data_IF_024273881866
#
_entry.id   IF_024273881866
#
_cell.length_a   1.000
_cell.length_b   1.000
_cell.length_c   1.000
_cell.angle_alpha   90.00
_cell.angle_beta   90.00
_cell.angle_gamma   90.00
#
_symmetry.space_group_name_H-M   'P 1'
#
loop_
_entity.id
_entity.type
_entity.pdbx_description
1 polymer ?
#
# COMPACT_ATOMS: atom_id res chain seq x y z
N UNK A 1 37.46 -32.00 -52.49
CA UNK A 1 36.10 -31.28 -52.97
C UNK A 1 34.71 -31.99 -51.98
N UNK A 2 33.97 -31.42 -51.12
CA UNK A 2 33.94 -30.45 -50.52
C UNK A 2 32.46 -30.79 -51.39
N UNK A 3 31.11 -30.99 -50.39
CA UNK A 3 30.29 -31.13 -50.08
C UNK A 3 29.63 -30.86 -48.86
N UNK A 4 29.48 -29.53 -48.42
CA UNK A 4 28.78 -29.12 -47.17
C UNK A 4 27.65 -29.08 -46.82
N UNK A 5 27.22 -30.64 -46.22
CA UNK A 5 25.51 -30.15 -46.00
C UNK A 5 25.51 -29.54 -45.30
N UNK A 6 24.56 -28.09 -45.42
CA UNK A 6 24.44 -27.01 -45.01
C UNK A 6 22.48 -27.72 -44.43
N UNK A 7 22.62 -28.32 -42.93
CA UNK A 7 21.47 -28.30 -42.51
C UNK A 7 21.09 -26.88 -41.67
N UNK A 8 20.44 -26.50 -42.73
CA UNK A 8 19.14 -25.41 -42.19
C UNK A 8 18.18 -25.69 -41.55
N UNK A 9 18.22 -25.59 -40.04
CA UNK A 9 17.73 -25.72 -38.75
C UNK A 9 16.68 -24.80 -38.87
N UNK A 10 15.68 -25.05 -39.74
CA UNK A 10 14.06 -24.16 -39.50
C UNK A 10 13.45 -23.49 -38.16
N UNK A 11 14.29 -22.68 -37.82
CA UNK A 11 14.00 -21.89 -36.62
C UNK A 11 12.40 -21.45 -36.76
N UNK A 12 11.07 -22.18 -36.97
CA UNK A 12 10.16 -22.09 -36.24
C UNK A 12 9.57 -22.27 -34.69
N UNK A 13 10.10 -21.17 -34.06
CA UNK A 13 9.75 -21.15 -33.04
C UNK A 13 8.38 -20.45 -33.02
N UNK A 14 6.94 -21.42 -32.45
CA UNK A 14 5.37 -20.96 -32.75
C UNK A 14 5.88 -19.08 -32.14
N UNK A 15 5.34 -18.23 -32.64
CA UNK A 15 5.63 -17.05 -31.70
C UNK A 15 4.05 -17.30 -31.08
N UNK A 16 4.77 -17.37 -29.87
CA UNK A 16 4.12 -17.39 -28.58
C UNK A 16 2.62 -16.20 -28.72
N UNK A 17 1.54 -16.66 -29.40
CA UNK A 17 0.19 -16.04 -29.55
C UNK A 17 -0.07 -15.08 -28.13
N UNK A 18 0.42 -15.43 -26.69
CA UNK A 18 0.44 -15.07 -25.56
C UNK A 18 1.36 -13.77 -25.54
N UNK A 19 0.22 -12.47 -25.11
CA UNK A 19 1.20 -11.26 -24.85
C UNK A 19 2.24 -11.50 -23.52
N UNK A 20 3.52 -10.75 -23.87
CA UNK A 20 4.12 -10.40 -22.62
C UNK A 20 3.70 -9.94 -21.63
N UNK A 21 4.10 -10.48 -20.07
CA UNK A 21 3.83 -9.62 -18.91
C UNK A 21 3.72 -8.07 -19.07
N UNK A 22 5.16 -7.47 -20.08
CA UNK A 22 5.16 -5.64 -20.28
C UNK A 22 3.52 -5.76 -21.02
N UNK A 23 3.37 -6.47 -21.66
CA UNK A 23 1.93 -6.10 -22.97
C UNK A 23 0.55 -6.39 -22.22
N UNK A 24 0.53 -7.28 -21.08
CA UNK A 24 -0.84 -7.06 -20.07
C UNK A 24 -0.75 -5.87 -19.18
N UNK A 25 0.84 -5.84 -18.60
CA UNK A 25 0.94 -4.84 -17.64
C UNK A 25 0.31 -3.08 -18.28
N UNK A 26 0.41 -3.83 -19.91
CA UNK A 26 0.25 -2.04 -20.32
C UNK A 26 -1.16 -2.02 -20.80
N UNK A 27 -1.53 -3.10 -20.96
CA UNK A 27 -3.07 -3.04 -21.47
C UNK A 27 -4.10 -2.63 -19.77
N UNK A 28 -4.00 -3.37 -18.83
CA UNK A 28 -4.42 -3.50 -17.72
C UNK A 28 -4.41 -1.77 -17.32
N UNK A 29 -3.07 -0.90 -17.48
CA UNK A 29 -3.29 0.40 -16.82
C UNK A 29 -4.11 1.08 -18.08
N UNK A 30 -3.55 1.15 -19.17
CA UNK A 30 -5.06 1.80 -20.21
C UNK A 30 -6.27 1.16 -19.69
N UNK A 31 -6.56 -0.08 -19.64
CA UNK A 31 -8.21 -0.13 -19.00
C UNK A 31 -8.40 0.84 -17.65
N UNK A 32 -7.43 0.37 -16.45
CA UNK A 32 -7.67 1.37 -15.52
C UNK A 32 -7.46 2.45 -15.63
N UNK A 33 -7.03 3.34 -16.56
CA UNK A 33 -7.03 4.78 -17.31
C UNK A 33 -8.15 4.99 -18.04
N UNK A 34 -8.94 4.01 -18.94
CA UNK A 34 -10.19 4.61 -19.62
C UNK A 34 -11.41 4.61 -18.18
N UNK A 35 -11.40 3.69 -17.53
CA UNK A 35 -12.35 3.44 -16.82
C UNK A 35 -12.72 4.63 -15.39
N UNK A 36 -11.20 5.32 -15.72
CA UNK A 36 -10.68 6.20 -14.85
C UNK A 36 -10.54 6.24 -12.98
N UNK A 37 -10.13 4.69 -13.02
CA UNK A 37 -10.22 4.14 -11.69
C UNK A 37 -8.45 4.59 -11.09
N UNK A 38 -7.62 5.02 -12.07
CA UNK A 38 -6.51 5.54 -11.85
C UNK A 38 -6.87 7.12 -10.92
N UNK A 39 -7.72 7.69 -11.73
CA UNK A 39 -8.24 9.12 -11.14
C UNK A 39 -8.41 8.75 -9.90
N UNK A 40 -9.22 7.68 -9.79
CA UNK A 40 -9.87 7.91 -8.24
C UNK A 40 -8.58 6.76 -7.36
N UNK A 41 -8.01 6.44 -7.88
CA UNK A 41 -7.16 5.72 -6.72
C UNK A 41 -6.03 7.01 -6.30
N UNK A 42 -5.69 7.92 -7.29
CA UNK A 42 -5.22 8.96 -6.86
C UNK A 42 -6.05 9.77 -5.71
N UNK A 43 -7.10 10.45 -6.19
CA UNK A 43 -7.69 10.87 -5.26
C UNK A 43 -8.00 10.15 -4.10
N UNK A 44 -8.27 9.21 -4.02
CA UNK A 44 -7.70 8.59 -2.84
C UNK A 44 -6.78 8.68 -2.02
N UNK A 45 -5.67 8.89 -2.39
CA UNK A 45 -4.48 8.90 -1.74
C UNK A 45 -4.27 10.37 -1.02
N UNK A 46 -4.69 11.41 -1.95
CA UNK A 46 -4.74 12.90 -1.76
C UNK A 46 -5.86 12.93 -0.42
N UNK A 47 -7.01 12.29 -0.55
CA UNK A 47 -7.82 12.24 0.73
C UNK A 47 -7.65 11.29 2.02
N UNK A 48 -6.81 10.64 1.72
CA UNK A 48 -5.91 10.02 2.49
C UNK A 48 -5.16 10.36 3.69
N UNK A 49 -4.24 11.44 3.03
CA UNK A 49 -3.49 12.18 3.27
C UNK A 49 -4.03 13.15 4.32
N UNK A 50 -4.85 13.83 3.97
CA UNK A 50 -5.66 14.86 4.46
C UNK A 50 -6.72 14.18 5.55
N UNK A 51 -7.20 12.96 5.74
CA UNK A 51 -7.11 12.20 6.28
C UNK A 51 -6.29 11.81 7.85
N UNK A 52 -5.17 11.45 7.39
CA UNK A 52 -4.19 11.31 8.41
C UNK A 52 -3.51 12.48 9.03
N UNK A 53 -3.22 13.43 8.13
CA UNK A 53 -2.84 15.26 8.95
C UNK A 53 -3.95 15.61 9.97
N UNK A 54 -4.77 15.01 9.50
CA UNK A 54 -5.79 16.07 10.45
C UNK A 54 -6.10 14.99 11.83
N UNK A 55 -5.48 13.82 11.85
CA UNK A 55 -5.66 13.00 13.12
C UNK A 55 -4.78 13.37 14.45
N UNK A 56 -5.74 13.58 15.48
CA UNK A 56 -5.28 14.36 16.63
C UNK A 56 -4.05 13.60 17.65
N UNK A 57 -2.92 14.00 17.08
CA UNK A 57 -1.93 12.81 17.24
C UNK A 57 -1.03 13.60 18.40
N UNK A 58 -0.98 12.98 19.55
CA UNK A 58 -0.21 13.94 20.70
C UNK A 58 0.31 12.85 21.67
N UNK A 59 1.05 13.64 22.45
CA UNK A 59 1.83 12.14 23.59
C UNK A 59 2.96 12.14 23.07
N UNK A 60 3.87 11.32 24.17
CA UNK A 60 5.00 10.55 24.19
C UNK A 60 5.13 9.58 23.04
N UNK A 61 3.87 8.69 22.77
CA UNK A 61 4.40 7.93 21.15
C UNK A 61 4.00 8.73 20.04
N UNK A 62 3.94 9.93 19.83
CA UNK A 62 3.02 10.57 18.50
C UNK A 62 3.96 9.74 17.41
N UNK A 63 5.61 9.66 17.53
CA UNK A 63 6.20 9.69 16.39
C UNK A 63 5.50 8.09 15.49
N UNK A 64 5.18 7.11 17.05
CA UNK A 64 4.69 5.89 16.79
C UNK A 64 3.70 5.54 16.12
N UNK A 65 2.74 6.64 16.78
CA UNK A 65 0.92 6.47 16.48
C UNK A 65 1.22 7.36 14.87
N UNK A 66 1.97 7.91 14.60
CA UNK A 66 2.12 8.03 12.65
C UNK A 66 2.63 7.04 11.88
N UNK A 67 3.59 5.98 12.40
CA UNK A 67 4.26 5.09 11.98
C UNK A 67 3.16 3.92 11.67
N UNK A 68 2.14 3.89 13.20
CA UNK A 68 0.66 2.53 12.94
C UNK A 68 0.28 3.50 11.41
N UNK A 69 -0.06 4.57 11.44
CA UNK A 69 -1.04 5.21 10.64
C UNK A 69 -0.68 4.79 9.30
N UNK A 70 0.85 5.20 9.32
CA UNK A 70 1.02 5.17 8.18
C UNK A 70 0.80 3.59 7.37
N UNK A 71 1.42 2.59 8.04
CA UNK A 71 1.37 1.57 7.64
C UNK A 71 -0.07 1.18 7.20
N UNK A 72 -1.18 1.48 8.24
CA UNK A 72 -2.25 1.09 8.17
C UNK A 72 -2.99 1.31 6.66
N UNK A 73 -2.83 2.81 5.96
CA UNK A 73 -2.64 3.08 5.20
C UNK A 73 -2.34 1.84 3.79
N UNK A 74 -0.92 1.58 4.04
CA UNK A 74 -0.78 0.74 2.98
C UNK A 74 -0.91 -0.56 2.87
N UNK A 75 -1.32 -0.98 4.20
CA UNK A 75 -2.06 -2.50 3.90
C UNK A 75 -3.95 -2.40 4.29
N UNK A 76 -4.22 -1.76 4.08
CA UNK A 76 -5.67 -1.20 4.40
C UNK A 76 -6.11 -1.26 2.36
N UNK A 77 -5.35 -0.23 1.87
CA UNK A 77 -5.39 -0.56 0.28
C UNK A 77 -4.57 -1.62 -0.48
N UNK A 78 -3.67 -2.79 0.01
CA UNK A 78 -3.88 -3.92 -0.66
C UNK A 78 -4.71 -4.46 -0.05
N UNK A 79 -5.14 -4.55 1.15
CA UNK A 79 -6.35 -5.77 1.70
C UNK A 79 -7.69 -5.34 0.88
N UNK A 80 -7.94 -3.92 0.87
CA UNK A 80 -9.44 -3.42 0.21
C UNK A 80 -9.61 -3.33 -1.27
N UNK A 81 -7.82 -3.28 -1.93
CA UNK A 81 -8.31 -2.94 -3.63
C UNK A 81 -7.73 -4.13 -4.49
N UNK A 82 -8.09 -4.93 -4.81
CA UNK A 82 -7.67 -6.21 -5.60
C UNK A 82 -6.82 -6.30 -6.42
N UNK A 83 -7.15 -4.45 -6.94
CA UNK A 83 -6.27 -4.73 -8.58
C UNK A 83 -4.77 -3.75 -7.75
N UNK A 84 -3.69 -4.44 -7.90
CA UNK A 84 -2.50 -4.14 -7.23
C UNK A 84 -2.15 -2.80 -7.98
N UNK A 85 -2.32 -2.44 -9.35
CA UNK A 85 -2.29 -1.28 -9.98
C UNK A 85 -2.58 0.04 -9.13
N UNK A 86 -4.18 -0.23 -8.79
CA UNK A 86 -4.65 0.89 -8.84
C UNK A 86 -4.17 1.28 -6.87
N UNK A 87 -4.38 -0.45 -6.31
CA UNK A 87 -3.76 0.52 -4.75
C UNK A 87 -2.86 1.00 -4.78
N UNK A 88 -1.32 0.13 -5.39
CA UNK A 88 0.13 1.20 -5.43
C UNK A 88 -0.46 2.60 -6.17
N UNK A 89 -0.84 2.70 -6.99
CA UNK A 89 -1.26 4.07 -7.33
C UNK A 89 -1.93 4.87 -6.31
N UNK A 90 -2.54 4.67 -5.67
CA UNK A 90 -3.07 5.39 -4.01
C UNK A 90 -2.30 5.41 -2.88
N UNK A 91 -1.73 4.52 -2.78
CA UNK A 91 -0.17 4.10 -1.87
C UNK A 91 1.08 5.50 -2.18
N UNK A 92 0.85 5.23 -3.77
CA UNK A 92 2.36 6.46 -4.13
C UNK A 92 1.78 8.00 -4.11
N UNK A 93 0.56 7.88 -4.49
CA UNK A 93 0.14 9.53 -4.24
C UNK A 93 -0.04 9.80 -2.89
N UNK A 94 -0.48 9.02 -2.16
CA UNK A 94 -0.72 9.36 -0.21
C UNK A 94 1.14 9.88 0.02
N UNK A 95 1.62 8.74 -0.20
CA UNK A 95 3.69 8.96 0.31
C UNK A 95 4.10 10.16 -0.60
N UNK A 96 3.89 10.87 -1.68
CA UNK A 96 3.65 12.05 -2.55
C UNK A 96 2.82 13.15 -1.96
N UNK A 97 2.33 13.32 -1.76
CA UNK A 97 1.58 14.40 -1.09
C UNK A 97 1.72 14.61 0.62
N UNK A 98 1.93 13.34 1.21
CA UNK A 98 2.74 13.53 2.40
C UNK A 98 4.25 14.08 2.57
N UNK A 99 4.94 13.93 1.72
CA UNK A 99 6.23 14.52 1.28
C UNK A 99 6.15 15.71 1.07
N UNK A 100 5.12 15.99 0.23
CA UNK A 100 5.03 17.58 -0.37
C UNK A 100 4.44 18.57 1.39
N UNK A 101 3.93 18.06 1.98
CA UNK A 101 2.70 18.35 2.90
C UNK A 101 3.92 18.48 3.96
N UNK A 102 3.78 17.55 4.96
CA UNK A 102 4.62 17.24 5.87
C UNK A 102 6.11 16.64 5.43
N UNK A 103 6.93 17.10 5.73
CA UNK A 103 8.33 16.38 5.04
C UNK A 103 8.85 15.96 6.25
N UNK A 104 8.77 16.67 7.09
CA UNK A 104 9.91 15.66 8.60
C UNK A 104 8.90 14.56 9.01
N UNK A 105 7.70 14.66 8.96
CA UNK A 105 6.77 13.35 9.24
C UNK A 105 7.23 11.94 8.07
N UNK A 106 6.86 12.51 6.76
CA UNK A 106 7.06 11.46 5.64
C UNK A 106 8.40 10.76 5.96
N UNK A 107 9.50 11.74 6.62
CA UNK A 107 10.82 10.89 6.75
C UNK A 107 10.75 10.07 8.19
N UNK A 108 10.35 10.60 9.47
CA UNK A 108 10.06 10.21 10.43
C UNK A 108 9.36 8.18 10.72
N UNK A 109 8.32 8.47 9.03
CA UNK A 109 7.34 7.22 8.98
C UNK A 109 8.29 6.78 7.98
N UNK A 110 9.25 6.96 7.31
CA UNK A 110 9.52 6.12 5.96
C UNK A 110 11.27 5.69 6.69
N UNK A 111 12.35 6.60 7.77
CA UNK A 111 12.64 5.62 8.70
C UNK A 111 12.54 4.32 9.73
N UNK A 112 10.92 4.30 10.30
CA UNK A 112 10.63 3.35 10.93
C UNK A 112 10.15 2.37 10.41
N UNK A 113 9.61 2.28 8.75
CA UNK A 113 8.89 1.85 7.48
C UNK A 113 9.70 0.48 8.09
N UNK A 114 10.82 0.35 7.81
CA UNK A 114 11.28 -1.01 7.78
C UNK A 114 11.32 -1.77 9.36
N UNK A 115 11.46 -0.81 10.37
CA UNK A 115 10.52 -1.64 11.53
C UNK A 115 9.34 -2.38 11.87
N UNK A 116 8.58 -1.99 11.22
CA UNK A 116 7.18 -2.18 11.30
C UNK A 116 6.95 -3.14 9.77
N UNK A 117 7.85 -3.57 9.10
CA UNK A 117 7.65 -4.44 7.89
C UNK A 117 8.55 -5.99 8.63
N UNK A 118 9.12 -5.74 9.88
CA UNK A 118 9.54 -7.00 10.04
C UNK A 118 8.77 -7.42 11.36
N UNK A 119 8.35 -6.41 11.94
CA UNK A 119 7.09 -6.66 13.13
C UNK A 119 5.82 -7.14 12.79
N UNK A 120 5.44 -6.85 11.35
CA UNK A 120 4.11 -6.29 11.10
C UNK A 120 3.70 -7.76 9.90
N UNK A 121 4.52 -8.80 9.79
CA UNK A 121 4.43 -9.80 8.80
C UNK A 121 3.31 -10.91 9.57
N UNK A 122 2.68 -11.01 10.75
CA UNK A 122 1.57 -11.79 10.97
C UNK A 122 0.21 -11.47 10.21
N UNK A 123 0.01 -12.63 9.86
CA UNK A 123 -1.21 -13.39 8.75
C UNK A 123 -2.08 -13.05 9.32
N UNK A 124 -3.20 -12.51 10.29
CA UNK A 124 -4.12 -12.58 11.37
C UNK A 124 -4.03 -11.35 11.59
N UNK A 125 -4.73 -9.77 10.70
CA UNK A 125 -4.96 -8.96 11.12
C UNK A 125 -6.21 -8.36 11.97
N UNK A 126 -5.39 -8.47 13.43
CA UNK A 126 -6.94 -7.80 13.84
C UNK A 126 -6.90 -6.40 15.18
N UNK A 127 -7.51 -5.32 15.34
CA UNK A 127 -7.32 -4.86 16.35
C UNK A 127 -6.34 -4.78 17.65
N UNK A 128 -6.62 -5.79 18.26
CA UNK A 128 -5.15 -6.04 19.15
C UNK A 128 -4.01 -6.35 18.62
N UNK A 129 -3.67 -7.17 17.26
CA UNK A 129 -2.81 -7.57 16.95
C UNK A 129 -1.52 -5.79 16.32
N UNK A 130 -2.53 -5.42 15.74
CA UNK A 130 -1.89 -3.73 15.80
C UNK A 130 -1.78 -2.91 16.58
N UNK A 131 -2.65 -3.15 18.00
CA UNK A 131 -1.95 -2.25 18.87
C UNK A 131 -0.93 -3.47 19.55
N UNK A 132 -0.82 -4.50 19.80
CA UNK A 132 0.65 -5.34 19.87
C UNK A 132 2.07 -4.60 19.73
N UNK A 133 1.64 -4.52 17.89
CA UNK A 133 2.75 -3.87 17.15
C UNK A 133 3.09 -2.79 17.53
N UNK A 134 1.69 -1.79 17.80
CA UNK A 134 2.81 -0.08 18.62
C UNK A 134 3.19 -0.42 19.70
N UNK A 135 2.77 -1.23 20.45
CA UNK A 135 3.25 -1.18 21.77
C UNK A 135 4.73 -1.72 21.63
N UNK A 136 4.91 -2.65 20.92
CA UNK A 136 6.43 -3.18 20.03
C UNK A 136 7.13 -1.44 20.04
N UNK A 137 6.49 -0.66 19.03
CA UNK A 137 6.98 0.60 18.37
C UNK A 137 7.48 1.44 19.55
N UNK A 138 6.65 1.15 20.39
CA UNK A 138 6.50 2.15 21.74
C UNK A 138 8.01 1.62 23.05
N UNK A 139 8.78 0.56 22.77
CA UNK A 139 9.23 0.11 23.07
C UNK A 139 8.41 -0.62 24.40
N UNK A 140 7.55 -1.16 24.27
CA UNK A 140 6.67 -0.92 25.60
C UNK A 140 5.97 -2.49 25.07
N UNK A 141 6.25 -3.87 24.96
CA UNK A 141 5.75 -4.99 24.67
C UNK A 141 4.94 -5.52 25.54
N UNK A 142 3.75 -5.99 25.84
CA UNK A 142 3.01 -6.31 26.64
C UNK A 142 2.34 -5.33 27.60
N UNK A 143 2.32 -3.69 27.41
CA UNK A 143 1.62 -2.80 28.33
C UNK A 143 0.21 -3.07 27.69
N UNK A 144 -0.87 -2.80 28.28
CA UNK A 144 -2.26 -2.94 28.15
C UNK A 144 -2.76 -1.84 27.66
N UNK A 145 -2.05 -0.58 28.67
CA UNK A 145 -2.53 0.82 27.82
C UNK A 145 -2.13 1.09 26.64
N UNK A 146 -0.65 0.91 26.31
CA UNK A 146 -0.48 1.17 24.92
C UNK A 146 -0.73 0.18 23.98
N UNK A 147 -1.06 -0.86 24.35
CA UNK A 147 -2.00 -1.89 23.53
C UNK A 147 -3.26 -1.23 22.92
N UNK A 148 -3.71 -1.24 24.88
CA UNK A 148 -5.01 -0.44 24.09
C UNK A 148 -5.54 0.72 23.09
N UNK A 149 -4.42 1.73 23.30
CA UNK A 149 -4.10 2.92 22.79
C UNK A 149 -4.22 2.97 21.42
N UNK A 150 -3.61 1.72 20.79
CA UNK A 150 -2.43 1.24 19.80
C UNK A 150 -3.96 0.40 18.79
N UNK A 151 -4.81 0.11 19.55
CA UNK A 151 -6.02 -0.69 19.08
C UNK A 151 -7.00 -0.15 19.02
N UNK A 152 -7.26 1.13 19.66
CA UNK A 152 -8.21 2.21 19.48
C UNK A 152 -7.91 3.10 18.06
N UNK A 153 -6.54 3.45 18.36
CA UNK A 153 -6.38 4.15 16.84
C UNK A 153 -6.60 3.56 15.39
N UNK A 154 -6.08 2.34 15.64
CA UNK A 154 -6.42 1.60 14.29
C UNK A 154 -7.46 1.08 14.09
N UNK A 155 -8.65 1.14 15.03
CA UNK A 155 -9.93 0.52 14.74
C UNK A 155 -10.25 2.14 14.20
N UNK A 156 -10.11 3.32 14.68
CA UNK A 156 -10.62 4.42 14.12
C UNK A 156 -10.19 4.57 12.94
N UNK A 157 -9.20 4.57 12.59
CA UNK A 157 -8.46 5.11 11.38
C UNK A 157 -8.45 4.41 10.24
N UNK A 158 -8.82 2.62 10.18
CA UNK A 158 -9.24 1.51 9.62
C UNK A 158 -10.67 1.96 9.34
N UNK A 159 -11.11 2.41 10.00
CA UNK A 159 -13.08 2.84 9.72
C UNK A 159 -12.64 3.60 8.64
N UNK A 160 -12.03 4.60 8.72
CA UNK A 160 -11.64 6.22 8.37
C UNK A 160 -11.00 5.49 6.65
N UNK A 161 -9.55 5.08 6.32
CA UNK A 161 -9.68 4.39 5.35
C UNK A 161 -10.23 3.61 4.37
N UNK A 162 -11.13 2.85 5.39
CA UNK A 162 -12.73 2.13 4.78
C UNK A 162 -13.65 2.48 4.24
N UNK A 163 -13.87 3.83 4.46
CA UNK A 163 -15.08 4.75 4.31
C UNK A 163 -14.32 5.24 2.86
N UNK A 164 -13.30 5.67 3.20
CA UNK A 164 -12.66 6.47 1.81
C UNK A 164 -12.27 5.63 0.47
N UNK A 165 -11.89 4.19 1.02
CA UNK A 165 -11.79 3.28 -0.09
C UNK A 165 -13.40 2.89 -0.62
N UNK A 166 -14.55 2.39 0.07
CA UNK A 166 -15.98 2.53 -0.50
C UNK A 166 -16.43 4.25 -1.36
N UNK A 167 -16.17 5.25 -0.51
CA UNK A 167 -16.08 6.31 -1.28
C UNK A 167 -15.52 6.75 -2.58
N UNK A 168 -14.21 5.86 -2.48
CA UNK A 168 -13.49 6.29 -3.99
C UNK A 168 -14.56 5.60 -5.20
N UNK A 169 -15.17 4.56 -5.18
CA UNK A 169 -16.11 3.89 -6.27
C UNK A 169 -15.76 3.48 -7.16
N UNK A 170 -14.57 2.91 -6.70
CA UNK A 170 -13.82 1.90 -7.83
C UNK A 170 -14.54 1.08 -8.78
N UNK A 171 -14.63 1.56 -10.05
CA UNK A 171 -15.14 0.38 -10.97
C UNK A 171 -15.23 -1.02 -10.95
N UNK A 172 -15.46 -1.82 -10.20
CA UNK A 172 -15.51 -3.77 -10.59
C UNK A 172 -16.06 -4.02 -12.01
N UNK A 173 -15.22 -4.87 -12.81
CA UNK A 173 -15.49 -4.80 -14.01
C UNK A 173 -15.51 -6.66 -13.55
#
# INVERSE_FOLDING_TARGET
MAAEEVKIYRQQEPKSTALSEGEKAAREYRRQQENGNLSRAHRLGEELVTSFLGMPITGEYAAQQWVLLSYLVESELEQQIPNTLLSQSAQSRFAEQLQQRAPELARTVHDARAFTLYTLNENCRTPRSEGEIFARLCERPGEEKVIALGERLAEEFTAEISRAVKEAGFIME
#
